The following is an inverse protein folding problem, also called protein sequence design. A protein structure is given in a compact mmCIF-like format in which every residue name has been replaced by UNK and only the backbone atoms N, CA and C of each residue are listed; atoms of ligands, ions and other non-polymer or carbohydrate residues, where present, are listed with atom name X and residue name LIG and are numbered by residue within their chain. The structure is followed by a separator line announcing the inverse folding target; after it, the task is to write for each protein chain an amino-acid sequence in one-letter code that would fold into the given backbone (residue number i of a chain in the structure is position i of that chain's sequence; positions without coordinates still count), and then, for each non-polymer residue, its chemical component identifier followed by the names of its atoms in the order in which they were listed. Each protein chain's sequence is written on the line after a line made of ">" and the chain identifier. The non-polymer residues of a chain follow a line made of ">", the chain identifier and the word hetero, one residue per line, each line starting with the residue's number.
data_IF_823357119592
#
_entry.id   IF_823357119592
#
_cell.length_a   1.000
_cell.length_b   1.000
_cell.length_c   1.000
_cell.angle_alpha   90.00
_cell.angle_beta   90.00
_cell.angle_gamma   90.00
#
_symmetry.space_group_name_H-M   'P 1'
#
loop_
_entity.id
_entity.type
_entity.pdbx_description
1 polymer ?
#
# COMPACT_ATOMS: atom_id res chain seq x y z
N UNK A 1 -62.98 -60.53 42.93
CA UNK A 1 -63.54 -59.64 42.09
C UNK A 1 -62.99 -58.53 41.18
N UNK A 2 -62.99 -58.87 39.83
CA UNK A 2 -62.26 -58.44 38.67
C UNK A 2 -62.58 -56.80 38.44
N UNK A 3 -61.56 -56.03 38.02
CA UNK A 3 -62.27 -55.11 37.59
C UNK A 3 -61.27 -54.67 36.47
N UNK A 4 -61.52 -54.53 35.18
CA UNK A 4 -60.38 -53.85 33.88
C UNK A 4 -59.91 -52.51 34.04
N UNK A 5 -58.70 -52.17 34.01
CA UNK A 5 -58.07 -51.52 33.31
C UNK A 5 -58.37 -51.55 32.03
N UNK A 6 -59.09 -50.45 31.61
CA UNK A 6 -58.68 -50.59 29.29
C UNK A 6 -57.53 -49.53 29.46
N UNK A 7 -56.79 -49.76 28.48
CA UNK A 7 -55.77 -48.82 27.94
C UNK A 7 -55.91 -48.10 27.08
N UNK A 8 -55.99 -46.93 27.01
CA UNK A 8 -55.90 -45.80 25.97
C UNK A 8 -55.18 -45.66 24.94
N UNK A 9 -55.83 -46.11 23.52
CA UNK A 9 -54.53 -46.11 22.60
C UNK A 9 -53.92 -44.77 22.18
N UNK A 10 -54.20 -43.35 23.30
CA UNK A 10 -54.39 -42.43 22.36
C UNK A 10 -53.01 -41.46 22.72
N UNK A 11 -51.90 -42.39 23.81
CA UNK A 11 -50.84 -41.66 24.48
C UNK A 11 -49.64 -41.93 23.61
N UNK A 12 -49.21 -42.64 22.82
CA UNK A 12 -48.43 -43.50 22.08
C UNK A 12 -48.04 -42.64 20.87
N UNK A 13 -49.28 -42.02 20.10
CA UNK A 13 -49.20 -41.59 18.90
C UNK A 13 -48.43 -40.33 18.92
N UNK A 14 -48.83 -39.44 20.26
CA UNK A 14 -48.19 -38.13 20.10
C UNK A 14 -47.07 -37.54 20.27
N UNK A 15 -46.48 -39.07 21.31
CA UNK A 15 -44.67 -39.19 21.37
C UNK A 15 -44.04 -39.05 20.45
N UNK A 16 -44.38 -39.97 19.03
CA UNK A 16 -44.09 -39.93 17.86
C UNK A 16 -43.74 -39.48 17.04
N UNK A 17 -44.94 -38.53 16.96
CA UNK A 17 -45.02 -37.05 16.20
C UNK A 17 -43.86 -36.26 16.73
N UNK A 18 -43.82 -35.78 18.37
CA UNK A 18 -43.29 -34.69 18.57
C UNK A 18 -41.26 -35.45 18.32
N UNK A 19 -40.96 -36.43 18.23
CA UNK A 19 -39.61 -37.46 17.64
C UNK A 19 -39.59 -37.01 16.37
N UNK A 20 -40.70 -36.67 15.68
CA UNK A 20 -39.92 -36.92 13.87
C UNK A 20 -40.01 -35.08 13.46
N UNK A 21 -40.63 -34.63 14.10
CA UNK A 21 -40.66 -33.23 13.88
C UNK A 21 -39.35 -32.48 14.92
N UNK A 22 -38.89 -32.59 15.91
CA UNK A 22 -37.71 -32.50 16.46
C UNK A 22 -36.26 -32.90 15.68
N UNK A 23 -36.33 -34.48 14.95
CA UNK A 23 -35.50 -34.53 14.23
C UNK A 23 -35.18 -34.19 12.61
N UNK A 24 -36.77 -33.53 12.38
CA UNK A 24 -36.47 -32.62 11.12
C UNK A 24 -36.05 -31.14 10.98
N UNK A 25 -36.12 -30.87 12.23
CA UNK A 25 -35.80 -29.12 12.53
C UNK A 25 -34.23 -29.26 12.84
N UNK A 26 -33.59 -30.68 13.40
CA UNK A 26 -31.91 -30.53 13.50
C UNK A 26 -31.82 -30.91 12.35
N UNK A 27 -31.69 -31.49 11.05
CA UNK A 27 -31.38 -31.45 10.48
C UNK A 27 -31.38 -30.21 8.99
N UNK A 28 -32.24 -29.32 9.35
CA UNK A 28 -32.17 -27.61 8.69
C UNK A 28 -31.46 -26.76 9.26
N UNK A 29 -30.09 -27.50 10.44
CA UNK A 29 -29.38 -26.30 11.08
C UNK A 29 -28.00 -26.94 10.52
N UNK A 30 -27.81 -28.09 10.21
CA UNK A 30 -26.42 -28.46 8.91
C UNK A 30 -26.46 -27.34 8.00
N UNK A 31 -26.12 -26.19 8.65
CA UNK A 31 -25.90 -25.01 7.41
C UNK A 31 -24.56 -25.45 6.88
N UNK A 32 -24.38 -25.55 5.87
CA UNK A 32 -23.13 -25.66 4.76
C UNK A 32 -21.98 -24.82 5.55
N UNK A 33 -21.15 -25.80 5.75
CA UNK A 33 -19.51 -24.83 6.42
C UNK A 33 -19.16 -24.57 4.81
N UNK A 34 -19.54 -23.57 4.82
CA UNK A 34 -19.06 -22.74 3.64
C UNK A 34 -17.38 -22.66 3.93
N UNK A 35 -16.88 -23.41 3.12
CA UNK A 35 -15.26 -23.21 3.11
C UNK A 35 -14.98 -21.98 3.22
N UNK A 36 -14.19 -21.71 4.14
CA UNK A 36 -13.75 -19.76 4.75
C UNK A 36 -13.14 -19.72 3.66
N UNK A 37 -13.85 -18.27 2.98
CA UNK A 37 -12.78 -17.58 2.27
C UNK A 37 -11.91 -17.03 1.92
N UNK A 38 -11.20 -17.85 0.62
CA UNK A 38 -9.99 -17.45 1.10
C UNK A 38 -9.22 -16.27 0.27
N UNK A 39 -8.94 -14.94 1.26
CA UNK A 39 -9.35 -13.89 0.72
C UNK A 39 -7.26 -13.37 0.63
N UNK A 40 -6.90 -12.74 -0.51
CA UNK A 40 -5.92 -12.38 -0.59
C UNK A 40 -5.79 -10.91 -0.87
N UNK A 41 -5.08 -10.06 -0.54
CA UNK A 41 -4.69 -8.45 -1.04
C UNK A 41 -4.43 -8.57 -2.74
N UNK A 42 -4.71 -8.15 -3.54
CA UNK A 42 -4.57 -8.03 -4.87
C UNK A 42 -3.85 -6.44 -5.15
N UNK A 43 -4.41 -4.92 -4.12
CA UNK A 43 -3.60 -3.81 -4.43
C UNK A 43 -3.76 -3.59 -2.79
N UNK A 44 -2.52 -3.05 -2.12
CA UNK A 44 -2.12 -2.26 -1.27
C UNK A 44 -1.33 -1.07 -1.40
N UNK A 45 -1.40 -0.02 -0.42
CA UNK A 45 -0.62 1.23 -0.28
C UNK A 45 -0.65 1.78 1.50
N UNK A 46 0.57 2.09 1.62
CA UNK A 46 1.38 2.91 2.87
C UNK A 46 0.44 3.50 2.98
N UNK A 47 0.32 3.79 4.49
CA UNK A 47 0.05 5.42 4.68
C UNK A 47 1.47 5.99 5.69
N UNK A 48 1.96 6.70 5.15
CA UNK A 48 3.12 8.10 5.76
C UNK A 48 2.43 8.15 7.10
N UNK A 49 2.55 7.54 8.25
CA UNK A 49 1.85 8.22 9.22
C UNK A 49 2.95 9.26 9.89
N UNK A 50 2.62 10.64 9.99
CA UNK A 50 3.48 11.00 10.29
C UNK A 50 3.78 11.27 11.61
N UNK A 51 5.31 10.74 12.09
CA UNK A 51 5.45 10.84 13.63
C UNK A 51 4.77 12.09 13.95
N UNK A 52 3.71 11.65 15.18
CA UNK A 52 3.18 12.22 16.45
C UNK A 52 4.53 13.03 17.06
N UNK A 53 4.62 14.41 16.72
CA UNK A 53 6.01 15.10 17.54
C UNK A 53 4.91 15.91 18.64
N UNK A 54 4.50 15.10 19.47
CA UNK A 54 3.95 15.49 21.22
C UNK A 54 4.94 14.93 22.08
N UNK A 55 5.83 14.63 22.11
CA UNK A 55 7.02 14.63 23.03
C UNK A 55 7.16 16.03 23.36
N UNK A 56 6.40 17.15 23.95
CA UNK A 56 6.56 18.23 24.00
C UNK A 56 8.14 18.51 24.94
N UNK A 57 9.34 19.06 23.73
CA UNK A 57 10.01 19.48 24.56
C UNK A 57 9.93 21.22 25.01
N UNK A 58 9.44 21.09 26.14
CA UNK A 58 9.51 22.70 27.15
C UNK A 58 11.02 22.95 26.67
N UNK A 59 10.90 23.65 25.20
CA UNK A 59 11.82 24.69 25.07
C UNK A 59 11.27 25.89 25.73
N UNK A 60 12.16 27.59 25.45
CA UNK A 60 11.70 28.32 26.54
C UNK A 60 10.68 28.79 25.04
N UNK A 61 9.71 30.09 25.10
CA UNK A 61 9.31 30.33 24.68
C UNK A 61 9.90 31.15 23.59
N UNK A 62 9.69 31.84 22.25
CA UNK A 62 10.80 32.16 21.39
C UNK A 62 10.45 33.84 22.10
N UNK A 63 11.74 34.63 22.38
CA UNK A 63 11.55 35.16 22.43
C UNK A 63 11.40 36.70 21.38
N UNK A 64 10.39 37.45 21.25
CA UNK A 64 10.33 38.56 20.07
C UNK A 64 11.78 39.22 19.83
N UNK A 65 11.72 38.64 18.59
CA UNK A 65 12.58 39.77 17.60
C UNK A 65 12.28 40.94 17.44
N UNK A 66 13.01 42.50 17.48
CA UNK A 66 12.26 43.89 17.21
C UNK A 66 12.08 43.81 15.30
N UNK A 67 11.04 44.19 15.22
CA UNK A 67 10.74 44.40 13.80
C UNK A 67 12.01 45.08 13.10
N UNK A 68 12.49 44.39 12.06
CA UNK A 68 13.71 45.39 11.19
C UNK A 68 12.53 45.78 9.84
N UNK A 69 13.19 46.77 9.92
CA UNK A 69 12.36 47.63 8.91
C UNK A 69 12.50 47.28 7.52
N UNK A 70 11.71 46.94 6.60
CA UNK A 70 11.33 46.68 5.39
C UNK A 70 12.52 47.51 4.40
N UNK A 71 13.61 47.45 3.47
CA UNK A 71 14.03 47.88 2.30
C UNK A 71 13.84 47.39 1.04
N UNK A 72 12.50 48.54 0.27
CA UNK A 72 12.25 48.15 -1.06
C UNK A 72 13.18 47.35 -1.40
N UNK A 73 13.46 46.35 -2.47
CA UNK A 73 13.82 45.58 -3.41
C UNK A 73 13.25 45.81 -4.46
N UNK A 74 14.14 46.47 -5.55
CA UNK A 74 14.05 46.96 -6.70
C UNK A 74 13.87 45.27 -7.93
N UNK A 75 12.93 45.22 -8.59
CA UNK A 75 12.93 43.70 -9.62
C UNK A 75 13.63 43.90 -10.49
N UNK A 76 14.67 42.69 -11.12
CA UNK A 76 15.72 42.87 -11.91
C UNK A 76 14.66 42.49 -13.09
N UNK A 77 14.37 43.11 -13.94
CA UNK A 77 14.19 42.97 -15.19
C UNK A 77 14.17 40.84 -15.58
N UNK A 78 12.86 40.95 -16.49
CA UNK A 78 13.30 39.90 -17.42
C UNK A 78 13.89 39.25 -18.01
N UNK A 79 14.65 38.10 -17.97
CA UNK A 79 15.62 37.16 -18.88
C UNK A 79 14.31 36.86 -19.84
N UNK A 80 14.80 36.56 -21.56
CA UNK A 80 14.06 35.95 -22.60
C UNK A 80 14.14 34.39 -22.03
N UNK A 81 13.26 33.64 -22.61
CA UNK A 81 13.00 31.99 -22.89
C UNK A 81 13.89 31.39 -23.47
N UNK A 82 14.63 30.93 -22.76
CA UNK A 82 15.71 29.88 -22.95
C UNK A 82 14.83 28.51 -23.35
N UNK A 83 15.65 27.81 -24.12
CA UNK A 83 15.31 26.48 -24.82
C UNK A 83 14.61 25.76 -24.20
N UNK A 84 13.60 25.04 -24.86
CA UNK A 84 12.57 23.70 -24.01
C UNK A 84 13.30 22.88 -23.74
N UNK A 85 13.65 22.28 -22.49
CA UNK A 85 14.55 21.27 -21.99
C UNK A 85 13.88 20.58 -21.06
N UNK A 86 13.11 19.42 -21.74
CA UNK A 86 12.63 18.67 -20.67
C UNK A 86 12.11 18.05 -19.92
N UNK A 87 10.78 18.02 -18.98
CA UNK A 87 10.49 17.48 -17.69
C UNK A 87 10.44 18.25 -16.46
N UNK A 88 10.38 19.46 -16.87
CA UNK A 88 10.19 19.90 -15.47
C UNK A 88 8.90 19.39 -14.21
N UNK A 89 9.14 19.19 -13.03
CA UNK A 89 8.54 19.17 -12.21
C UNK A 89 6.75 19.92 -12.28
N UNK A 90 6.09 19.68 -13.48
CA UNK A 90 4.78 19.96 -13.33
C UNK A 90 4.23 19.76 -11.57
N UNK A 91 3.86 20.93 -11.28
CA UNK A 91 3.58 20.76 -9.77
C UNK A 91 2.43 19.83 -9.27
N UNK A 92 2.65 18.71 -8.90
CA UNK A 92 1.80 17.26 -8.49
C UNK A 92 0.27 18.12 -7.95
N UNK A 93 -0.92 17.92 -8.21
CA UNK A 93 -2.02 18.45 -7.70
C UNK A 93 -1.81 18.27 -5.88
N UNK A 94 -2.00 19.18 -5.21
CA UNK A 94 -1.84 19.28 -3.58
C UNK A 94 -3.06 18.08 -2.88
N UNK A 95 -2.20 17.67 -2.01
CA UNK A 95 -3.43 16.60 -1.16
C UNK A 95 -4.06 17.60 -0.42
N UNK A 96 -5.61 17.42 -0.73
CA UNK A 96 -6.51 18.15 -0.01
C UNK A 96 -6.25 18.52 1.70
N UNK A 97 -6.23 19.54 1.86
CA UNK A 97 -5.91 19.74 3.52
C UNK A 97 -7.50 18.92 4.15
N UNK A 98 -8.42 19.06 3.77
CA UNK A 98 -9.71 18.54 3.97
C UNK A 98 -11.02 17.99 3.26
N UNK A 99 -11.47 17.43 3.24
CA UNK A 99 -13.29 17.11 2.27
C UNK A 99 -14.01 17.51 3.01
N UNK A 100 -15.34 18.24 2.30
CA UNK A 100 -16.45 18.54 3.38
C UNK A 100 -17.44 18.16 2.09
N UNK A 101 -18.52 17.61 2.11
CA UNK A 101 -19.44 16.95 1.27
C UNK A 101 -19.08 17.19 -0.59
N UNK A 102 -17.93 16.26 -0.09
CA UNK A 102 -17.50 15.73 -1.20
C UNK A 102 -17.41 14.25 -1.69
N UNK A 103 -17.09 13.51 -2.75
CA UNK A 103 -17.20 12.26 -3.30
C UNK A 103 -15.59 12.42 -3.85
N UNK A 104 -14.21 11.65 -3.43
CA UNK A 104 -13.27 10.61 -4.09
C UNK A 104 -13.46 9.68 -4.34
N UNK A 105 -12.94 9.71 -5.73
CA UNK A 105 -12.76 8.52 -6.30
C UNK A 105 -11.03 8.18 -6.75
N UNK A 106 -11.06 7.18 -6.43
CA UNK A 106 -9.14 6.44 -6.63
C UNK A 106 -9.22 5.70 -6.90
N UNK A 107 -8.44 5.37 -8.26
CA UNK A 107 -8.08 4.13 -9.30
C UNK A 107 -7.12 3.11 -8.46
N UNK A 108 -7.12 1.95 -8.42
CA UNK A 108 -6.38 1.00 -8.11
C UNK A 108 -6.11 -0.11 -8.71
N UNK A 109 -4.54 -0.50 -9.24
CA UNK A 109 -4.75 -1.53 -10.36
C UNK A 109 -4.12 -2.56 -9.46
N UNK A 110 -5.07 -3.75 -10.16
CA UNK A 110 -5.04 -5.04 -8.96
C UNK A 110 -4.07 -5.94 -9.71
N UNK A 111 -3.27 -6.96 -9.48
CA UNK A 111 -2.57 -7.93 -9.52
C UNK A 111 -2.87 -8.97 -9.75
N UNK A 112 -3.94 -9.95 -8.88
CA UNK A 112 -4.83 -10.70 -9.36
C UNK A 112 -5.89 -10.72 -9.49
N UNK A 113 -6.84 -11.22 -10.18
CA UNK A 113 -8.13 -10.99 -10.29
C UNK A 113 -9.27 -11.85 -8.93
N UNK A 114 -10.61 -11.93 -8.79
CA UNK A 114 -11.77 -13.21 -7.74
C UNK A 114 -12.65 -12.31 -8.23
N UNK A 115 -13.77 -13.82 -7.68
CA UNK A 115 -15.26 -13.03 -7.90
C UNK A 115 -15.71 -12.24 -7.01
N UNK A 116 -15.20 -11.97 -5.90
CA UNK A 116 -15.77 -11.16 -4.65
C UNK A 116 -14.38 -10.20 -4.39
N UNK A 117 -14.80 -8.74 -3.75
CA UNK A 117 -13.96 -7.56 -3.12
C UNK A 117 -14.47 -7.17 -2.20
N UNK A 118 -13.59 -7.09 -1.59
CA UNK A 118 -13.37 -5.75 -0.10
C UNK A 118 -12.76 -4.87 -0.29
N UNK A 119 -12.96 -3.87 0.74
CA UNK A 119 -11.73 -2.70 0.41
C UNK A 119 -11.77 -2.65 2.40
N UNK A 120 -10.24 -1.89 2.88
CA UNK A 120 -9.51 -1.63 4.21
C UNK A 120 -9.73 -0.06 3.75
N UNK A 121 -10.38 0.03 4.89
CA UNK A 121 -10.24 1.82 4.81
C UNK A 121 -9.41 2.14 5.82
N UNK A 122 -8.23 3.19 6.33
CA UNK A 122 -7.58 3.76 7.37
C UNK A 122 -7.72 5.08 7.97
N UNK A 123 -8.02 5.41 9.49
CA UNK A 123 -8.04 6.65 9.79
C UNK A 123 -6.85 6.92 10.91
N UNK A 124 -5.70 5.98 10.31
CA UNK A 124 -4.41 5.75 11.58
C UNK A 124 -3.81 6.87 11.62
N UNK A 125 -3.48 8.14 10.83
CA UNK A 125 -2.76 9.73 11.02
C UNK A 125 -3.97 10.46 11.74
N UNK A 126 -5.28 10.49 11.54
CA UNK A 126 -5.79 11.37 11.77
C UNK A 126 -6.30 11.39 12.91
N UNK A 127 -6.52 13.25 14.08
CA UNK A 127 -6.59 13.13 14.86
C UNK A 127 -8.26 13.27 14.81
N UNK A 128 -9.22 13.09 14.10
CA UNK A 128 -10.60 13.12 14.24
C UNK A 128 -11.41 12.03 13.57
N UNK A 129 -12.36 11.46 13.84
CA UNK A 129 -13.72 10.07 13.40
C UNK A 129 -14.01 11.01 12.28
N UNK A 130 -13.61 10.20 11.13
CA UNK A 130 -13.78 10.04 9.82
C UNK A 130 -14.95 9.53 9.57
N UNK A 131 -15.59 10.22 9.32
CA UNK A 131 -17.59 9.59 8.07
C UNK A 131 -17.06 9.64 7.22
N UNK A 132 -17.48 8.08 6.74
CA UNK A 132 -18.25 7.83 5.13
C UNK A 132 -19.52 7.21 5.22
N UNK A 133 -20.33 8.46 4.82
CA UNK A 133 -21.94 8.47 4.03
C UNK A 133 -21.67 7.44 3.19
N UNK A 134 -21.02 6.74 2.16
CA UNK A 134 -21.00 6.36 1.13
C UNK A 134 -20.34 5.85 0.53
N UNK A 135 -19.79 4.22 0.11
CA UNK A 135 -18.70 3.53 -0.49
C UNK A 135 -19.03 3.10 -1.62
N UNK A 136 -18.68 2.97 -2.81
CA UNK A 136 -18.93 1.91 -4.08
C UNK A 136 -17.52 1.54 -4.69
N UNK A 137 -17.51 0.81 -5.38
CA UNK A 137 -15.94 -0.22 -6.01
C UNK A 137 -16.89 -0.67 -7.31
N UNK A 138 -15.98 -0.12 -8.82
CA UNK A 138 -16.62 -0.69 -9.69
C UNK A 138 -14.96 -1.15 -10.48
N UNK A 139 -15.21 -1.67 -11.99
CA UNK A 139 -14.54 -1.74 -12.95
C UNK A 139 -13.97 -0.01 -13.53
N UNK A 140 -12.83 -0.09 -13.32
CA UNK A 140 -12.72 1.72 -13.55
C UNK A 140 -12.80 1.18 -16.09
N UNK A 141 -13.23 2.22 -16.54
CA UNK A 141 -13.49 2.10 -17.56
C UNK A 141 -12.02 3.42 -18.59
N UNK A 142 -12.52 4.33 -18.29
CA UNK A 142 -10.98 5.42 -18.49
C UNK A 142 -11.37 6.94 -17.57
N UNK A 143 -10.56 7.57 -17.32
CA UNK A 143 -10.26 8.78 -16.50
C UNK A 143 -11.27 8.31 -15.16
N UNK A 144 -12.18 9.52 -14.59
CA UNK A 144 -12.98 8.90 -14.17
C UNK A 144 -14.37 7.96 -13.84
N UNK A 145 -14.47 7.51 -15.36
CA UNK A 145 -15.29 6.79 -16.11
C UNK A 145 -14.93 5.32 -15.06
N UNK A 146 -16.89 4.94 -15.04
CA UNK A 146 -16.74 3.18 -15.02
C UNK A 146 -17.33 2.58 -15.74
N UNK A 147 -17.40 0.70 -15.68
CA UNK A 147 -17.50 0.13 -16.78
C UNK A 147 -18.87 0.14 -16.46
N UNK A 148 -20.13 0.34 -17.34
CA UNK A 148 -21.39 0.25 -16.81
C UNK A 148 -21.84 -1.10 -16.31
N UNK A 149 -22.54 -1.24 -15.28
CA UNK A 149 -23.28 -2.18 -14.54
C UNK A 149 -22.37 -2.95 -13.75
N UNK A 150 -21.10 -2.33 -13.69
CA UNK A 150 -20.16 -3.13 -12.57
C UNK A 150 -20.07 -2.20 -10.96
N UNK A 151 -21.21 -1.41 -10.87
CA UNK A 151 -20.86 -0.68 -9.62
C UNK A 151 -21.66 -1.45 -8.76
N UNK A 152 -20.62 -1.31 -7.58
CA UNK A 152 -21.31 -2.56 -6.20
C UNK A 152 -21.21 -1.36 -5.51
N UNK A 153 -22.55 -1.18 -4.69
CA UNK A 153 -22.47 -0.43 -3.44
C UNK A 153 -21.90 -0.80 -2.01
N UNK A 154 -21.01 -0.52 -1.48
CA UNK A 154 -19.96 -0.98 0.19
C UNK A 154 -21.10 -0.94 0.68
N UNK A 155 -20.75 -1.56 2.06
CA UNK A 155 -21.47 -1.51 2.95
C UNK A 155 -20.48 -2.24 4.24
N UNK A 156 -20.78 -1.56 5.53
CA UNK A 156 -19.55 -1.71 6.82
C UNK A 156 -20.67 -2.29 8.20
N UNK A 157 -20.63 -3.88 7.87
CA UNK A 157 -21.39 -4.41 8.95
C UNK A 157 -22.81 -4.50 9.00
N UNK A 158 -23.07 -4.61 7.27
CA UNK A 158 -24.27 -4.46 7.00
C UNK A 158 -25.46 -2.89 6.65
N UNK A 159 -24.37 -1.98 6.88
CA UNK A 159 -24.25 -0.21 7.21
C UNK A 159 -23.73 0.38 6.19
N UNK A 160 -24.89 1.24 5.51
CA UNK A 160 -24.24 1.82 4.10
C UNK A 160 -23.01 2.97 4.29
N UNK A 161 -22.76 2.89 5.42
CA UNK A 161 -21.65 4.29 6.25
C UNK A 161 -20.84 3.78 7.61
N UNK A 162 -19.98 4.56 7.54
CA UNK A 162 -19.60 4.21 8.82
C UNK A 162 -18.72 5.40 9.45
N UNK A 163 -18.35 5.52 10.83
CA UNK A 163 -17.50 6.57 11.50
C UNK A 163 -16.39 5.60 11.92
N UNK A 164 -15.10 5.92 11.24
CA UNK A 164 -13.46 5.13 11.32
C UNK A 164 -13.03 6.20 12.54
N UNK A 165 -12.72 5.93 14.08
CA UNK A 165 -12.50 6.51 14.89
C UNK A 165 -10.48 6.77 14.37
N UNK A 166 -9.75 7.94 14.73
CA UNK A 166 -8.53 7.87 15.01
C UNK A 166 -7.50 6.36 15.05
N UNK A 167 -6.58 6.04 14.60
CA UNK A 167 -5.89 5.15 14.83
C UNK A 167 -6.87 3.72 14.23
N UNK A 168 -7.89 4.00 13.83
CA UNK A 168 -8.79 2.50 13.56
C UNK A 168 -8.43 2.27 11.98
N UNK A 169 -8.38 0.91 11.44
CA UNK A 169 -8.58 0.31 9.84
C UNK A 169 -10.14 -0.53 10.49
N UNK A 170 -10.59 -0.18 8.83
CA UNK A 170 -12.20 -0.90 8.57
C UNK A 170 -12.27 -1.32 7.72
N UNK A 171 -12.64 -2.89 8.08
CA UNK A 171 -12.92 -3.34 6.22
C UNK A 171 -14.55 -2.93 5.99
N UNK A 172 -14.40 -3.40 4.53
CA UNK A 172 -15.86 -3.28 4.10
C UNK A 172 -16.31 -4.78 4.47
N UNK A 173 -17.75 -5.20 4.27
CA UNK A 173 -18.60 -6.21 3.79
C UNK A 173 -17.82 -6.35 2.28
N UNK A 174 -17.83 -7.67 2.29
CA UNK A 174 -17.79 -8.39 0.74
C UNK A 174 -18.63 -8.28 -0.13
N UNK A 175 -18.21 -7.76 -1.62
CA UNK A 175 -19.27 -7.50 -2.27
C UNK A 175 -18.97 -8.38 -3.72
N UNK A 176 -20.13 -9.02 -4.63
CA UNK A 176 -19.76 -10.05 -6.00
C UNK A 176 -19.48 -8.98 -6.70
N UNK A 177 -18.43 -9.15 -7.05
CA UNK A 177 -17.42 -8.24 -8.81
C UNK A 177 -16.90 -9.30 -8.92
N UNK A 178 -16.93 -9.52 -10.09
CA UNK A 178 -15.44 -10.01 -11.06
C UNK A 178 -14.45 -9.01 -11.52
N UNK A 179 -13.38 -9.74 -10.85
CA UNK A 179 -12.36 -8.39 -11.10
C UNK A 179 -11.32 -9.72 -11.78
N UNK A 180 -11.14 -8.96 -13.15
CA UNK A 180 -10.13 -9.54 -13.81
C UNK A 180 -8.60 -9.02 -13.17
N UNK A 181 -7.38 -10.11 -13.13
CA UNK A 181 -6.24 -9.89 -13.08
C UNK A 181 -5.58 -8.79 -14.30
N UNK A 182 -4.73 -7.82 -13.13
CA UNK A 182 -4.11 -6.85 -13.85
C UNK A 182 -5.36 -5.54 -14.50
N UNK A 183 -6.37 -5.55 -13.51
CA UNK A 183 -6.76 -4.22 -14.06
C UNK A 183 -7.23 -2.99 -13.10
N UNK A 184 -7.98 -2.08 -13.80
CA UNK A 184 -8.08 -1.24 -12.49
C UNK A 184 -9.61 -0.92 -12.34
N UNK A 185 -9.71 -0.77 -10.68
CA UNK A 185 -10.97 -0.46 -10.45
C UNK A 185 -10.94 1.12 -9.86
N UNK A 186 -12.24 1.68 -9.86
CA UNK A 186 -12.39 2.69 -9.16
C UNK A 186 -13.03 2.67 -7.61
N UNK A 187 -12.11 2.95 -6.48
CA UNK A 187 -13.22 3.13 -5.21
C UNK A 187 -14.07 4.48 -4.66
N UNK A 188 -14.92 4.81 -4.62
CA UNK A 188 -15.56 6.05 -4.40
C UNK A 188 -16.24 6.27 -2.97
N UNK A 189 -15.56 6.89 -2.60
CA UNK A 189 -15.81 7.50 -0.98
C UNK A 189 -16.81 9.00 -0.95
N UNK A 190 -17.61 8.76 -0.01
CA UNK A 190 -18.85 10.32 0.46
C UNK A 190 -18.67 10.46 1.37
N UNK A 191 -17.82 11.81 1.66
CA UNK A 191 -17.81 12.24 2.73
C UNK A 191 -18.45 13.62 3.05
N UNK A 192 -19.60 13.42 3.95
CA UNK A 192 -20.57 14.33 3.74
C UNK A 192 -20.32 15.20 5.21
N UNK A 193 -19.05 15.66 5.96
CA UNK A 193 -18.92 15.76 6.74
C UNK A 193 -17.37 16.62 6.77
N UNK A 194 -16.58 17.96 7.10
CA UNK A 194 -15.34 17.41 7.27
C UNK A 194 -14.37 16.70 8.04
N UNK A 195 -13.53 16.35 7.18
CA UNK A 195 -12.77 15.55 7.51
C UNK A 195 -11.30 15.60 8.14
N UNK A 196 -10.84 17.01 8.10
CA UNK A 196 -9.75 17.62 8.51
C UNK A 196 -8.96 16.89 7.78
N UNK A 197 -7.36 16.78 8.15
CA UNK A 197 -6.28 16.71 7.46
C UNK A 197 -6.73 15.04 6.76
N UNK A 198 -6.50 14.34 5.74
CA UNK A 198 -6.53 12.88 5.76
C UNK A 198 -5.76 12.27 5.97
N UNK A 199 -5.75 10.80 6.22
CA UNK A 199 -4.75 10.13 6.27
C UNK A 199 -4.84 9.52 4.77
N UNK A 200 -3.23 9.50 3.93
CA UNK A 200 -2.96 9.64 2.91
C UNK A 200 -2.63 8.86 2.79
N UNK A 201 -2.02 8.28 1.11
CA UNK A 201 -0.29 8.68 0.67
C UNK A 201 -0.36 9.13 -0.79
N UNK A 202 0.44 10.19 -0.48
CA UNK A 202 0.74 11.49 -1.77
C UNK A 202 1.42 11.08 -2.82
N UNK A 203 1.68 9.85 -3.08
CA UNK A 203 2.20 9.03 -4.38
C UNK A 203 1.44 8.07 -5.18
N UNK A 204 0.21 8.72 -5.40
CA UNK A 204 -0.94 7.83 -6.21
C UNK A 204 0.09 7.88 -7.69
N UNK A 205 -0.03 6.89 -7.98
CA UNK A 205 0.46 6.36 -9.62
C UNK A 205 -0.66 6.88 -10.66
N UNK A 206 -1.60 6.85 -9.89
CA UNK A 206 -3.20 7.33 -10.52
C UNK A 206 -4.12 8.19 -10.38
N UNK A 207 -4.31 9.31 -10.86
CA UNK A 207 -5.25 9.86 -10.73
C UNK A 207 -6.30 9.98 -10.39
N UNK A 208 -6.93 10.49 -8.91
CA UNK A 208 -8.28 10.52 -8.05
C UNK A 208 -8.70 11.40 -8.84
N UNK A 209 -9.89 11.64 -8.28
CA UNK A 209 -10.83 12.58 -8.69
C UNK A 209 -11.86 13.40 -7.47
N UNK A 210 -12.02 14.28 -7.09
CA UNK A 210 -12.72 14.96 -5.86
C UNK A 210 -14.31 15.67 -6.76
N UNK A 211 -15.32 15.21 -6.63
CA UNK A 211 -17.00 15.91 -7.09
C UNK A 211 -17.44 16.66 -6.15
N UNK A 212 -18.23 17.28 -5.97
CA UNK A 212 -19.10 18.35 -4.85
C UNK A 212 -20.23 16.66 -4.51
N UNK A 213 -21.22 16.42 -3.62
CA UNK A 213 -22.07 16.13 -2.89
C UNK A 213 -21.78 14.01 -3.20
N UNK A 214 -22.60 13.53 -3.24
CA UNK A 214 -22.36 11.61 -3.27
C UNK A 214 -22.74 11.63 -5.01
N UNK A 215 -21.37 11.18 -5.34
CA UNK A 215 -21.23 11.03 -6.52
C UNK A 215 -20.88 9.28 -6.45
N UNK A 216 -20.79 8.86 -5.29
CA UNK A 216 -20.52 7.78 -5.52
C UNK A 216 -20.44 6.40 -6.45
N UNK A 217 -22.05 6.28 -6.77
CA UNK A 217 -22.68 5.63 -7.71
C UNK A 217 -22.71 6.34 -9.47
N UNK A 218 -22.13 7.38 -9.78
CA UNK A 218 -22.03 8.20 -10.87
C UNK A 218 -21.44 7.47 -11.79
N UNK A 219 -21.50 6.69 -12.77
CA UNK A 219 -20.72 6.62 -14.22
C UNK A 219 -19.90 7.50 -14.54
N UNK A 220 -19.69 8.80 -14.58
CA UNK A 220 -18.95 9.49 -14.96
C UNK A 220 -19.18 10.08 -13.75
N UNK A 221 -17.92 11.31 -13.29
CA UNK A 221 -18.01 12.23 -11.88
C UNK A 221 -17.79 13.12 -12.62
N UNK A 222 -19.22 14.25 -12.24
CA UNK A 222 -19.63 15.66 -12.76
C UNK A 222 -18.45 16.40 -12.35
N UNK A 223 -17.40 17.53 -13.11
CA UNK A 223 -16.33 18.78 -12.90
C UNK A 223 -15.44 17.88 -11.46
N UNK A 224 -14.95 17.29 -12.15
CA UNK A 224 -13.84 16.64 -10.82
C UNK A 224 -12.52 17.63 -11.25
N UNK A 225 -12.21 18.05 -9.36
CA UNK A 225 -10.48 18.43 -9.13
C UNK A 225 -9.75 17.13 -8.97
N UNK A 226 -8.99 17.06 -9.39
CA UNK A 226 -7.90 16.06 -9.21
C UNK A 226 -6.38 16.23 -8.14
N UNK A 227 -6.38 14.77 -7.59
CA UNK A 227 -5.43 14.94 -7.02
C UNK A 227 -4.43 14.10 -7.13
N UNK A 228 -2.93 13.63 -6.61
CA UNK A 228 -2.60 12.32 -6.54
C UNK A 228 -2.24 11.91 -5.72
N UNK A 229 -2.85 11.51 -4.82
CA UNK A 229 -3.26 10.77 -3.45
C UNK A 229 -3.93 9.56 -3.20
N UNK A 230 -3.69 8.81 -2.62
CA UNK A 230 -5.03 7.72 -1.99
C UNK A 230 -5.50 8.41 -0.58
N UNK A 231 -6.58 8.35 -0.56
CA UNK A 231 -7.19 9.18 1.03
C UNK A 231 -7.74 7.88 1.33
N UNK A 232 -7.41 7.36 2.68
CA UNK A 232 -8.06 6.80 3.71
C UNK A 232 -7.98 5.06 2.99
N UNK A 233 -7.78 4.53 1.91
CA UNK A 233 -7.91 3.55 1.09
C UNK A 233 -6.19 2.43 1.61
N UNK A 234 -6.37 1.70 1.93
CA UNK A 234 -5.37 1.20 2.39
C UNK A 234 -5.30 -0.34 1.98
N UNK A 235 -5.86 -0.59 0.83
CA UNK A 235 -5.76 -1.92 0.64
C UNK A 235 -7.32 -2.67 -0.34
N UNK A 236 -7.27 -3.94 -1.08
CA UNK A 236 -8.23 -4.07 -2.20
C UNK A 236 -8.11 -5.72 -2.03
N UNK A 237 -8.98 -6.24 -1.55
CA UNK A 237 -8.59 -8.00 -1.34
C UNK A 237 -10.12 -8.31 -2.26
N UNK A 238 -8.94 -9.28 -3.05
CA UNK A 238 -10.11 -10.43 -3.29
C UNK A 238 -10.33 -11.84 -3.10
N UNK A 239 -11.18 -12.76 -3.19
CA UNK A 239 -11.30 -14.20 -3.17
C UNK A 239 -10.74 -14.58 -4.18
N UNK A 240 -10.01 -15.83 -3.50
CA UNK A 240 -9.10 -16.45 -4.68
C UNK A 240 -8.59 -17.78 -4.18
N UNK A 241 -8.11 -18.54 -5.02
CA UNK A 241 -7.57 -19.95 -5.57
C UNK A 241 -7.30 -20.13 -4.08
N UNK A 242 -7.27 -21.27 -3.44
CA UNK A 242 -6.37 -21.62 -1.79
C UNK A 242 -5.23 -21.62 -1.85
N UNK A 243 -4.55 -22.11 -3.01
CA UNK A 243 -2.99 -21.63 -3.27
C UNK A 243 -2.91 -20.11 -3.19
N UNK A 244 -3.87 -19.34 -4.00
CA UNK A 244 -3.08 -17.90 -3.82
C UNK A 244 -2.75 -17.33 -3.13
N UNK A 245 -1.42 -16.16 -2.92
CA UNK A 245 -0.91 -15.35 -1.76
C UNK A 245 -0.42 -14.47 -2.36
N UNK A 246 -0.13 -13.31 -1.74
CA UNK A 246 0.76 -12.06 -1.69
C UNK A 246 2.07 -12.04 -1.37
N UNK A 247 2.59 -11.64 -2.65
CA UNK A 247 3.87 -10.96 -1.77
C UNK A 247 4.15 -9.17 -1.84
N UNK A 248 4.35 -9.18 -0.68
CA UNK A 248 4.43 -7.52 0.28
C UNK A 248 5.95 -7.16 -0.52
N UNK A 249 5.51 -5.81 -1.08
CA UNK A 249 7.09 -5.23 -1.75
C UNK A 249 7.21 -4.16 -0.15
N UNK A 250 8.32 -4.22 0.67
CA UNK A 250 8.39 -3.38 1.36
C UNK A 250 9.45 -2.18 1.15
N UNK A 251 9.32 -1.37 1.13
CA UNK A 251 10.69 -0.20 0.49
C UNK A 251 10.18 1.34 0.66
N UNK A 252 11.15 2.30 -0.09
CA UNK A 252 10.72 3.74 0.34
C UNK A 252 10.47 4.02 -1.15
N UNK A 253 10.53 5.39 -1.69
CA UNK A 253 10.61 5.87 -2.94
C UNK A 253 10.55 5.02 -4.21
N UNK A 254 11.84 4.50 -3.84
CA UNK A 254 12.01 3.22 -5.51
C UNK A 254 11.27 2.24 -5.35
N UNK A 255 10.97 1.79 -4.02
CA UNK A 255 9.59 0.35 -4.31
C UNK A 255 8.30 1.30 -4.92
N UNK A 256 8.15 2.26 -4.15
CA UNK A 256 6.59 3.23 -4.61
C UNK A 256 6.68 3.44 -5.76
N UNK A 257 7.60 4.10 -6.35
CA UNK A 257 7.50 4.20 -8.18
C UNK A 257 7.96 5.29 -8.38
N UNK A 258 8.72 6.24 -7.76
CA UNK A 258 9.45 7.56 -8.08
C UNK A 258 9.82 7.61 -9.05
N UNK A 259 9.50 8.71 -10.26
CA UNK A 259 10.01 8.24 -11.07
C UNK A 259 9.64 7.54 -12.58
N UNK A 260 8.90 6.91 -12.04
CA UNK A 260 7.66 6.24 -13.36
C UNK A 260 6.37 6.67 -14.09
N UNK A 261 6.39 6.58 -15.20
CA UNK A 261 5.06 7.08 -15.63
C UNK A 261 4.18 6.69 -15.61
N UNK A 262 3.23 7.72 -15.16
CA UNK A 262 2.03 8.32 -14.90
C UNK A 262 1.00 7.38 -15.29
N UNK A 263 -0.22 6.58 -15.01
CA UNK A 263 -0.90 5.75 -15.12
C UNK A 263 0.21 4.81 -15.89
N UNK A 264 0.55 4.41 -15.89
CA UNK A 264 1.45 3.57 -16.87
C UNK A 264 1.76 1.86 -16.00
N UNK A 265 1.60 1.74 -14.99
CA UNK A 265 1.70 0.43 -13.75
C UNK A 265 3.15 0.14 -14.33
N UNK A 266 4.14 1.15 -14.35
CA UNK A 266 5.60 0.42 -14.59
C UNK A 266 6.39 0.64 -13.58
N UNK A 267 6.22 0.97 -12.42
CA UNK A 267 6.74 0.42 -11.35
C UNK A 267 7.42 -0.85 -10.92
N UNK A 268 8.40 -0.95 -10.59
CA UNK A 268 8.96 -2.86 -10.97
C UNK A 268 7.68 -3.71 -9.71
N UNK A 269 7.27 -3.02 -9.40
CA UNK A 269 6.34 -4.04 -8.56
C UNK A 269 5.18 -4.58 -9.28
N UNK A 270 4.55 -3.38 -10.16
CA UNK A 270 3.41 -3.85 -11.27
C UNK A 270 3.92 -4.68 -12.36
N UNK A 271 5.33 -4.06 -12.89
CA UNK A 271 5.80 -5.34 -13.74
C UNK A 271 6.10 -6.80 -13.21
N UNK A 272 6.49 -6.62 -12.00
CA UNK A 272 6.84 -8.12 -11.76
C UNK A 272 5.15 -8.25 -11.37
N UNK A 273 4.09 -8.27 -11.20
CA UNK A 273 2.71 -8.53 -11.02
C UNK A 273 2.47 -9.06 -12.37
N UNK A 274 2.73 -8.24 -13.62
CA UNK A 274 2.59 -8.83 -14.85
C UNK A 274 3.35 -10.01 -15.35
N UNK A 275 4.77 -10.12 -14.77
CA UNK A 275 5.44 -11.29 -15.15
C UNK A 275 4.74 -12.82 -14.63
N UNK A 276 4.22 -12.43 -13.09
CA UNK A 276 3.95 -13.63 -12.57
C UNK A 276 2.38 -14.00 -13.13
N UNK A 277 1.21 -12.85 -13.50
CA UNK A 277 0.75 -13.29 -14.30
C UNK A 277 0.40 -14.31 -15.70
N UNK A 278 1.88 -13.60 -16.62
CA UNK A 278 1.84 -14.14 -17.33
C UNK A 278 2.47 -15.59 -17.72
N UNK A 279 2.70 -16.29 -16.43
CA UNK A 279 3.10 -17.82 -15.79
C UNK A 279 1.80 -18.35 -15.23
N UNK A 280 1.38 -18.95 -16.04
CA UNK A 280 0.30 -20.29 -15.25
C UNK A 280 0.77 -20.87 -13.77
N UNK A 281 1.47 -21.19 -13.68
CA UNK A 281 2.94 -21.58 -12.20
C UNK A 281 3.13 -20.46 -11.75
N UNK A 282 2.43 -19.06 -11.67
CA UNK A 282 2.95 -18.13 -10.66
C UNK A 282 1.28 -17.10 -10.81
N UNK A 283 0.51 -17.36 -11.98
CA UNK A 283 -1.06 -16.36 -11.72
C UNK A 283 -1.68 -16.36 -10.96
N UNK A 284 -1.38 -17.32 -10.06
CA UNK A 284 -2.23 -17.35 -8.67
C UNK A 284 -1.30 -15.99 -7.62
N UNK A 285 -0.36 -15.93 -7.86
CA UNK A 285 0.51 -14.93 -6.79
C UNK A 285 0.01 -13.10 -7.11
N UNK A 286 -0.37 -12.93 -6.14
CA UNK A 286 -0.30 -11.61 -5.89
C UNK A 286 1.08 -10.45 -5.69
N UNK A 287 1.17 -9.12 -6.03
CA UNK A 287 1.97 -8.15 -5.77
C UNK A 287 0.85 -7.17 -5.37
N UNK A 288 1.79 -6.43 -3.50
CA UNK A 288 1.06 -5.50 -3.49
C UNK A 288 2.50 -4.10 -2.76
N UNK A 289 2.19 -3.14 -3.29
CA UNK A 289 3.48 -2.14 -3.19
C UNK A 289 3.33 -1.68 -1.55
N UNK A 290 4.00 -1.48 -0.88
CA UNK A 290 4.23 -1.07 0.49
C UNK A 290 5.19 0.00 0.27
N UNK A 291 5.35 0.30 -0.14
CA UNK A 291 6.47 1.85 -0.90
C UNK A 291 6.14 3.13 -0.16
N UNK A 292 7.09 3.92 0.79
CA UNK A 292 6.93 5.17 1.52
C UNK A 292 8.00 6.48 0.70
N UNK A 293 7.84 7.26 -0.09
CA UNK A 293 8.71 8.16 -0.25
C UNK A 293 9.38 8.63 0.78
N UNK A 294 10.71 8.61 1.04
CA UNK A 294 11.63 8.78 1.83
C UNK A 294 12.00 8.02 3.27
N UNK A 295 11.56 7.07 2.94
CA UNK A 295 11.11 6.11 4.12
C UNK A 295 12.40 5.77 4.67
N UNK A 296 12.41 5.21 5.88
CA UNK A 296 13.89 4.36 6.99
C UNK A 296 13.45 3.50 7.11
N UNK A 297 14.54 2.38 7.50
CA UNK A 297 14.06 1.48 8.30
C UNK A 297 14.40 2.03 9.72
N UNK A 298 15.20 2.49 10.59
CA UNK A 298 15.56 2.89 11.85
C UNK A 298 14.65 4.51 12.22
N UNK A 299 14.45 5.16 11.26
CA UNK A 299 13.78 6.07 12.11
C UNK A 299 12.70 6.81 11.31
N UNK A 300 11.80 7.42 12.07
CA UNK A 300 10.83 8.41 12.16
C UNK A 300 10.73 9.70 11.40
N UNK A 301 10.79 9.77 9.94
CA UNK A 301 10.82 11.16 9.42
C UNK A 301 10.02 11.35 8.52
N UNK A 302 10.35 10.63 7.00
CA UNK A 302 8.82 10.68 6.20
C UNK A 302 8.17 9.80 6.29
N UNK A 303 7.62 9.52 7.39
CA UNK A 303 6.49 8.55 7.86
C UNK A 303 7.61 7.94 8.83
N UNK A 304 6.46 6.83 9.60
CA UNK A 304 7.05 6.07 10.70
C UNK A 304 8.09 4.74 9.78
N UNK A 305 8.68 4.69 10.67
CA UNK A 305 10.29 3.34 9.83
C UNK A 305 9.30 2.27 9.54
N UNK A 306 10.75 1.92 8.75
CA UNK A 306 10.45 0.19 8.07
C UNK A 306 9.43 -0.70 9.53
N UNK A 307 10.75 -0.79 10.77
CA UNK A 307 10.28 -1.38 12.29
C UNK A 307 9.43 -1.16 12.46
N UNK A 308 8.78 0.22 12.48
CA UNK A 308 7.67 0.56 13.27
C UNK A 308 6.34 0.19 12.20
N UNK A 309 6.54 0.26 10.85
CA UNK A 309 4.83 0.01 10.34
C UNK A 309 4.74 -1.33 9.65
N UNK A 310 6.38 -2.09 10.13
CA UNK A 310 6.11 -3.52 9.65
C UNK A 310 4.68 -4.64 10.01
N UNK A 311 4.07 -4.64 11.13
CA UNK A 311 3.28 -5.21 11.63
C UNK A 311 1.87 -5.12 11.02
N UNK A 312 1.89 -3.46 10.44
CA UNK A 312 0.45 -2.91 9.72
C UNK A 312 0.72 -3.24 8.24
N UNK A 313 1.71 -3.03 7.61
CA UNK A 313 2.14 -2.84 6.43
C UNK A 313 2.38 -4.10 5.69
N UNK A 314 2.95 -5.47 6.37
CA UNK A 314 3.28 -6.64 6.01
C UNK A 314 2.41 -7.40 6.48
N UNK A 315 2.46 -7.49 8.33
CA UNK A 315 1.73 -9.23 8.70
C UNK A 315 0.14 -9.06 8.68
N UNK A 316 -0.30 -7.71 8.37
CA UNK A 316 -1.69 -7.89 8.31
C UNK A 316 -2.34 -7.59 6.97
N UNK A 317 -1.70 -7.80 6.26
CA UNK A 317 -1.82 -8.20 4.23
C UNK A 317 -2.96 -8.80 4.39
N UNK A 318 -3.51 -10.01 4.05
CA UNK A 318 -4.70 -10.71 3.34
C UNK A 318 -3.76 -11.38 2.37
N UNK A 319 -4.10 -12.56 2.91
CA UNK A 319 -2.68 -14.14 1.94
C UNK A 319 -1.32 -13.45 2.05
N UNK A 320 -0.08 -13.04 2.33
CA UNK A 320 1.07 -12.83 2.47
C UNK A 320 1.79 -13.87 2.73
N UNK A 321 2.47 -14.21 2.07
CA UNK A 321 3.50 -15.41 2.29
C UNK A 321 4.93 -15.07 2.27
N UNK A 322 5.37 -13.85 1.52
CA UNK A 322 6.50 -13.27 1.04
C UNK A 322 6.78 -11.68 1.22
N UNK A 323 7.42 -11.09 1.58
CA UNK A 323 7.86 -9.29 1.44
C UNK A 323 9.56 -9.71 1.08
N UNK A 324 9.50 -9.02 -0.44
CA UNK A 324 11.00 -8.68 -0.52
C UNK A 324 10.52 -6.87 -0.02
N UNK A 325 12.34 -6.99 0.46
CA UNK A 325 12.83 -5.84 1.26
C UNK A 325 13.88 -5.27 0.45
N UNK A 326 12.98 -4.18 -0.02
CA UNK A 326 13.94 -2.48 -0.53
C UNK A 326 14.34 -1.73 0.15
N UNK A 327 15.00 -1.17 1.13
CA UNK A 327 15.08 -0.47 1.83
C UNK A 327 16.38 0.19 2.83
N UNK A 328 16.64 1.38 2.95
CA UNK A 328 17.94 1.77 3.80
C UNK A 328 18.45 2.76 3.39
N UNK A 329 18.18 3.25 1.86
CA UNK A 329 18.93 3.86 0.72
C UNK A 329 18.49 5.70 2.00
N UNK A 330 17.70 6.08 1.84
CA UNK A 330 17.10 7.30 2.82
C UNK A 330 17.93 7.20 4.13
N UNK A 331 18.26 6.54 5.29
CA UNK A 331 18.91 6.17 6.18
C UNK A 331 20.56 6.48 5.70
N UNK A 332 20.87 5.88 4.85
CA UNK A 332 22.52 6.21 4.63
C UNK A 332 22.57 7.41 3.82
N UNK A 333 21.94 7.87 2.83
CA UNK A 333 21.61 9.25 2.52
C UNK A 333 22.12 10.74 3.30
N UNK A 334 20.57 10.44 4.36
CA UNK A 334 20.69 11.13 4.91
C UNK A 334 21.83 11.12 6.34
N UNK A 335 21.99 10.41 7.19
CA UNK A 335 22.19 9.57 7.79
C UNK A 335 23.69 9.08 8.22
N UNK A 336 24.11 8.78 7.04
CA UNK A 336 25.68 8.10 7.09
C UNK A 336 26.56 9.05 6.47
N UNK A 337 26.50 10.05 6.95
CA UNK A 337 27.55 11.42 6.70
C UNK A 337 28.16 11.26 7.93
N UNK A 338 29.74 11.76 7.94
CA UNK A 338 30.54 11.46 9.01
C UNK A 338 29.79 12.29 10.31
N UNK A 339 29.23 13.72 9.55
CA UNK A 339 28.88 14.51 10.57
C UNK A 339 28.06 14.70 11.41
N UNK A 340 26.77 13.85 11.00
CA UNK A 340 25.63 13.58 11.01
C UNK A 340 25.08 13.63 12.51
N UNK A 341 24.37 14.44 12.87
CA UNK A 341 24.14 14.38 14.57
C UNK A 341 23.60 13.32 15.11
N UNK A 342 22.71 12.17 14.38
CA UNK A 342 22.21 11.11 15.08
C UNK A 342 23.15 9.97 13.43
N UNK A 343 24.46 10.05 13.52
CA UNK A 343 24.89 8.98 12.42
C UNK A 343 24.42 7.37 12.38
N UNK A 344 24.65 6.91 11.42
CA UNK A 344 23.79 5.28 10.59
C UNK A 344 25.24 4.95 10.48
N UNK A 345 25.65 3.23 11.13
CA UNK A 345 26.17 2.24 10.40
C UNK A 345 25.84 1.13 9.32
N UNK A 346 26.59 0.86 9.36
CA UNK A 346 25.77 -1.09 8.17
C UNK A 346 25.40 -1.28 9.60
N UNK A 347 26.27 -1.58 10.40
CA UNK A 347 26.04 -2.45 12.13
C UNK A 347 24.14 -2.15 12.32
N UNK A 348 24.19 -0.90 12.45
CA UNK A 348 22.54 -0.73 12.98
C UNK A 348 21.71 -0.83 11.60
N UNK A 349 21.56 -1.11 10.14
CA UNK A 349 20.94 -1.29 9.00
C UNK A 349 20.84 -3.02 9.28
N UNK A 350 21.91 -3.52 9.76
CA UNK A 350 22.22 -4.76 9.39
C UNK A 350 21.03 -5.71 10.88
N UNK A 351 21.13 -4.85 11.56
CA UNK A 351 20.42 -5.26 13.02
C UNK A 351 19.07 -4.68 13.07
N UNK A 352 18.34 -3.67 11.74
CA UNK A 352 17.66 -3.66 11.92
C UNK A 352 16.99 -4.71 11.10
N UNK A 353 17.11 -4.86 9.69
CA UNK A 353 16.80 -5.89 9.13
C UNK A 353 16.81 -7.58 9.97
N UNK A 354 17.68 -7.64 10.37
CA UNK A 354 17.52 -9.20 11.56
C UNK A 354 16.11 -8.73 12.15
N UNK A 355 15.73 -7.66 13.10
CA UNK A 355 14.32 -7.63 13.18
C UNK A 355 13.43 -7.62 12.53
N UNK A 356 12.88 -7.20 11.12
CA UNK A 356 12.44 -7.55 9.86
C UNK A 356 12.29 -9.05 9.55
N UNK A 357 13.20 -9.91 9.51
CA UNK A 357 13.68 -10.89 9.31
C UNK A 357 12.95 -12.25 10.02
N UNK A 358 13.37 -11.69 11.44
CA UNK A 358 12.88 -12.52 12.59
C UNK A 358 11.76 -12.23 13.06
N UNK A 359 10.39 -11.63 12.73
CA UNK A 359 8.86 -10.68 12.48
C UNK A 359 8.12 -11.31 11.69
N UNK A 360 9.27 -11.40 10.16
CA UNK A 360 8.49 -12.20 9.23
C UNK A 360 8.14 -13.43 9.80
N UNK A 361 9.68 -14.36 9.97
CA UNK A 361 9.77 -15.71 9.83
C UNK A 361 8.98 -16.12 11.43
N UNK A 362 8.63 -15.49 12.77
CA UNK A 362 7.53 -15.85 13.26
C UNK A 362 6.21 -15.95 13.15
N UNK A 363 5.69 -15.09 11.45
CA UNK A 363 4.37 -15.35 11.47
C UNK A 363 4.56 -15.85 10.05
N UNK A 364 5.53 -17.43 9.48
CA UNK A 364 5.60 -18.26 8.48
C UNK A 364 6.23 -17.16 7.07
N UNK A 365 6.15 -15.72 7.29
CA UNK A 365 6.57 -15.31 5.99
C UNK A 365 8.20 -15.46 5.88
N UNK A 366 8.64 -15.92 4.56
CA UNK A 366 9.68 -15.73 4.08
C UNK A 366 10.23 -13.98 3.68
N UNK A 367 11.30 -14.16 3.38
CA UNK A 367 11.69 -12.47 3.39
C UNK A 367 13.00 -12.76 2.31
N UNK A 368 12.61 -12.10 1.01
CA UNK A 368 13.72 -11.57 -0.02
C UNK A 368 14.63 -10.66 0.42
N UNK A 369 15.73 -10.32 0.82
CA UNK A 369 16.46 -9.78 1.26
C UNK A 369 16.99 -8.46 -0.68
N UNK A 370 16.55 -7.08 -0.58
CA UNK A 370 17.18 -6.83 -2.26
C UNK A 370 18.19 -5.79 -1.83
N UNK A 371 19.15 -5.93 -2.49
CA UNK A 371 20.61 -5.07 -2.59
C UNK A 371 20.24 -3.43 -2.94
N UNK A 372 20.54 -2.53 -2.25
CA UNK A 372 20.67 -1.13 -2.48
C UNK A 372 20.58 -0.63 -3.49
N UNK A 373 20.31 0.50 -4.28
CA UNK A 373 20.61 0.50 -5.67
C UNK A 373 22.16 1.47 -5.67
N UNK A 374 22.46 1.79 -6.66
CA UNK A 374 23.39 2.82 -6.69
C UNK A 374 23.00 4.15 -6.92
N UNK A 375 23.70 5.06 -6.09
CA UNK A 375 23.51 6.40 -5.76
C UNK A 375 24.59 7.55 -6.40
N UNK A 376 25.58 6.96 -7.19
CA UNK A 376 26.39 7.82 -7.68
C UNK A 376 26.48 8.90 -8.48
N UNK A 377 26.90 10.08 -8.22
CA UNK A 377 26.27 11.47 -8.43
C UNK A 377 25.63 12.39 -7.96
N UNK A 378 24.42 11.79 -7.05
CA UNK A 378 23.76 12.36 -5.85
C UNK A 378 24.74 12.99 -5.33
N UNK A 379 24.47 14.31 -5.18
CA UNK A 379 24.92 15.28 -4.34
C UNK A 379 26.01 15.16 -2.75
N UNK A 380 24.81 14.18 -1.81
CA UNK A 380 25.03 13.80 -0.49
C UNK A 380 25.79 12.90 -0.24
N UNK A 381 26.13 12.02 -1.61
CA UNK A 381 26.59 10.93 -1.24
C UNK A 381 28.16 11.22 -1.50
N UNK A 382 29.14 10.80 -0.34
CA UNK A 382 30.57 10.78 -0.09
C UNK A 382 30.79 9.26 -0.05
N UNK A 383 32.34 9.08 0.02
CA UNK A 383 32.84 7.80 -0.37
C UNK A 383 32.33 7.08 0.85
N UNK A 384 32.36 7.92 2.27
CA UNK A 384 31.64 6.54 3.45
C UNK A 384 30.54 6.36 3.22
N UNK A 385 29.18 7.20 2.61
CA UNK A 385 27.98 7.06 2.35
C UNK A 385 28.08 5.69 1.44
N UNK A 386 29.08 5.78 0.46
CA UNK A 386 28.89 4.82 -0.64
C UNK A 386 29.43 3.32 0.15
N UNK A 387 30.70 3.45 1.22
CA UNK A 387 30.79 2.27 1.63
C UNK A 387 29.57 1.62 2.76
N UNK A 388 29.12 2.43 3.60
CA UNK A 388 27.83 1.91 4.08
C UNK A 388 26.99 1.31 3.53
N UNK A 389 26.93 1.70 1.95
CA UNK A 389 26.35 0.88 1.05
C UNK A 389 26.34 -0.63 0.39
N UNK A 390 27.56 -0.46 0.64
CA UNK A 390 28.22 -1.55 -0.16
C UNK A 390 28.73 -2.50 0.87
N UNK A 391 28.87 -2.41 2.92
CA UNK A 391 28.94 -2.99 3.38
C UNK A 391 27.21 -3.88 3.69
N UNK A 392 26.20 -2.92 3.87
CA UNK A 392 24.90 -3.33 3.70
C UNK A 392 24.76 -4.38 2.62
N UNK A 393 25.41 -4.11 1.24
CA UNK A 393 25.01 -4.69 -0.19
C UNK A 393 25.59 -6.34 0.09
N UNK A 394 26.85 -6.12 0.41
CA UNK A 394 27.86 -7.29 0.76
C UNK A 394 26.98 -8.36 2.34
N UNK A 395 26.84 -7.54 2.73
CA UNK A 395 25.67 -8.83 3.92
C UNK A 395 24.76 -9.55 3.52
N UNK A 396 23.90 -8.62 2.45
CA UNK A 396 22.55 -8.79 1.71
C UNK A 396 23.12 -10.65 0.92
N UNK A 397 24.31 -10.25 0.71
CA UNK A 397 24.36 -11.28 -0.20
C UNK A 397 25.19 -12.28 0.24
N UNK A 398 25.51 -12.42 0.97
CA UNK A 398 26.80 -13.23 1.84
C UNK A 398 26.31 -13.85 2.84
N UNK A 399 25.22 -13.03 3.46
CA UNK A 399 24.63 -13.55 5.50
C UNK A 399 24.19 -15.06 5.20
N UNK A 400 23.37 -15.12 4.38
CA UNK A 400 22.39 -16.48 4.69
C UNK A 400 21.13 -16.15 5.28
N UNK A 401 20.90 -14.51 6.01
CA UNK A 401 19.80 -14.00 6.58
C UNK A 401 18.51 -14.71 6.04
N UNK A 402 18.42 -13.97 4.35
CA UNK A 402 17.05 -14.20 4.18
C UNK A 402 17.23 -14.95 3.35
N UNK A 403 15.73 -15.40 3.19
CA UNK A 403 15.24 -16.87 2.67
C UNK A 403 15.62 -16.95 0.84
N UNK A 404 15.73 -15.71 0.35
CA UNK A 404 16.17 -15.67 -0.95
C UNK A 404 17.04 -14.50 -1.03
N UNK A 405 17.89 -14.06 -2.28
CA UNK A 405 18.03 -12.52 -2.84
C UNK A 405 18.29 -12.04 -4.10
N UNK A 406 18.02 -10.69 -4.14
CA UNK A 406 17.90 -10.82 -5.19
C UNK A 406 18.87 -9.23 -5.34
N UNK A 407 19.29 -9.37 -6.40
CA UNK A 407 20.84 -8.40 -6.64
C UNK A 407 20.71 -7.06 -7.46
N UNK A 408 19.36 -5.97 -7.14
CA UNK A 408 18.98 -4.93 -7.66
C UNK A 408 20.27 -3.58 -8.06
N UNK A 409 21.08 -3.95 -7.44
CA UNK A 409 22.39 -3.25 -7.22
C UNK A 409 23.50 -3.61 -8.54
N UNK A 410 23.15 -4.97 -9.00
CA UNK A 410 23.73 -5.29 -10.20
C UNK A 410 23.06 -5.44 -11.59
N UNK A 411 21.71 -5.26 -11.00
CA UNK A 411 21.23 -5.23 -12.33
C UNK A 411 20.95 -3.92 -12.77
N UNK A 412 20.88 -3.05 -12.13
CA UNK A 412 20.16 -1.30 -12.69
C UNK A 412 21.97 -0.70 -12.72
N UNK A 413 22.87 -1.28 -12.48
CA UNK A 413 24.24 -0.17 -11.73
C UNK A 413 25.60 -0.31 -13.62
N UNK A 414 25.50 0.97 -13.75
CA UNK A 414 26.30 1.02 -14.70
C UNK A 414 27.59 0.25 -15.04
N UNK A 415 28.13 -0.40 -15.82
CA UNK A 415 29.01 -1.66 -16.13
C UNK A 415 30.59 -0.84 -15.92
N UNK A 416 30.14 0.57 -16.70
CA UNK A 416 31.67 1.43 -16.97
C UNK A 416 32.40 2.25 -15.16
N UNK A 417 30.82 2.56 -14.64
CA UNK A 417 30.65 3.59 -13.65
C UNK A 417 29.70 2.68 -12.39
N UNK A 418 30.08 1.73 -11.97
CA UNK A 418 29.62 1.03 -10.65
C UNK A 418 28.66 1.36 -9.53
N UNK A 419 29.13 2.99 -9.43
CA UNK A 419 28.56 3.38 -8.25
C UNK A 419 27.28 3.98 -8.65
N UNK A 420 27.38 4.44 -10.27
CA UNK A 420 26.13 5.33 -10.90
C UNK A 420 24.93 3.90 -11.59
N UNK A 421 23.63 4.43 -11.74
CA UNK A 421 22.92 3.97 -12.13
C UNK A 421 22.64 4.23 -13.85
N UNK A 422 22.40 2.78 -14.57
CA UNK A 422 22.57 3.11 -16.44
C UNK A 422 21.78 4.52 -16.84
N UNK A 423 22.60 4.96 -17.40
CA UNK A 423 21.89 6.64 -17.87
C UNK A 423 20.41 6.00 -18.07
N UNK A 424 20.17 5.22 -19.14
CA UNK A 424 18.94 4.74 -19.47
C UNK A 424 18.19 4.22 -18.35
N UNK A 425 18.43 4.09 -17.36
CA UNK A 425 17.55 3.69 -16.37
C UNK A 425 17.76 4.37 -14.65
N UNK A 426 18.32 5.64 -14.90
CA UNK A 426 18.14 7.19 -14.26
C UNK A 426 17.27 8.07 -14.89
N UNK A 427 16.04 8.10 -13.62
CA UNK A 427 15.02 8.99 -13.75
C UNK A 427 15.46 10.53 -13.88
N UNK A 428 16.80 10.78 -14.05
CA UNK A 428 17.66 12.11 -13.71
C UNK A 428 17.86 12.96 -12.84
N UNK A 429 17.67 12.30 -11.03
CA UNK A 429 17.88 12.73 -10.09
C UNK A 429 19.20 11.72 -9.67
N UNK A 430 19.47 10.95 -10.35
CA UNK A 430 20.53 9.55 -9.85
C UNK A 430 20.10 8.96 -8.68
N UNK A 431 18.82 8.64 -8.18
CA UNK A 431 18.27 8.01 -7.38
C UNK A 431 16.98 7.03 -7.66
N UNK A 432 16.07 7.86 -8.40
CA UNK A 432 15.23 6.84 -9.18
C UNK A 432 15.59 6.31 -10.18
N UNK A 433 14.11 5.09 -10.47
CA UNK A 433 14.95 4.70 -11.60
C UNK A 433 13.43 4.92 -12.53
N UNK A 434 13.90 5.18 -13.73
CA UNK A 434 13.43 5.41 -14.84
C UNK A 434 11.69 4.32 -15.21
N UNK A 435 11.09 4.24 -16.15
CA UNK A 435 10.56 3.32 -16.48
C UNK A 435 11.27 1.37 -16.80
N UNK A 436 12.47 1.92 -17.59
CA UNK A 436 13.39 1.32 -17.98
C UNK A 436 14.23 0.11 -16.79
N UNK A 437 14.38 1.22 -15.88
CA UNK A 437 14.88 0.76 -14.75
C UNK A 437 13.99 -0.48 -14.17
N UNK A 438 13.13 0.35 -13.72
CA UNK A 438 12.22 -0.28 -13.00
C UNK A 438 11.48 -1.87 -13.86
N UNK A 439 11.64 -1.62 -15.15
CA UNK A 439 12.07 -3.02 -15.65
C UNK A 439 12.91 -4.04 -15.73
N UNK A 440 14.14 -3.26 -15.49
CA UNK A 440 15.56 -4.37 -15.32
C UNK A 440 15.35 -4.54 -13.90
N UNK A 441 15.27 -3.88 -12.63
CA UNK A 441 14.65 -4.38 -11.50
C UNK A 441 13.65 -5.50 -11.47
N UNK A 442 12.87 -5.55 -12.22
CA UNK A 442 11.50 -6.76 -11.98
C UNK A 442 12.06 -7.94 -12.73
N UNK A 443 13.00 -7.96 -14.07
CA UNK A 443 13.44 -8.66 -14.81
C UNK A 443 14.64 -9.70 -13.62
N UNK A 444 15.32 -8.99 -12.77
CA UNK A 444 16.05 -9.26 -11.58
C UNK A 444 15.56 -10.21 -10.95
N UNK A 445 14.27 -10.55 -10.58
CA UNK A 445 13.36 -11.58 -9.88
C UNK A 445 13.32 -12.64 -10.24
N UNK A 446 14.21 -14.01 -9.73
CA UNK A 446 14.03 -14.98 -10.42
C UNK A 446 12.53 -15.60 -10.01
N UNK A 447 11.32 -15.35 -10.75
CA UNK A 447 9.97 -15.79 -10.34
C UNK A 447 9.96 -17.51 -10.31
N UNK A 448 10.79 -18.17 -10.23
CA UNK A 448 11.07 -19.62 -9.80
C UNK A 448 11.09 -19.93 -8.04
N UNK A 449 11.25 -18.62 -7.18
CA UNK A 449 11.78 -18.27 -5.66
C UNK A 449 10.32 -18.85 -5.34
N UNK A 450 9.09 -18.42 -5.96
CA UNK A 450 8.11 -18.46 -5.37
C UNK A 450 7.03 -19.32 -5.91
N UNK A 451 7.71 -20.63 -6.60
CA UNK A 451 7.41 -22.11 -6.94
C UNK A 451 7.41 -22.99 -5.63
N UNK A 452 7.85 -22.98 -4.60
CA UNK A 452 8.91 -23.85 -3.89
C UNK A 452 7.76 -23.58 -2.51
#
# INVERSE_FOLDING_TARGET
>A
MISDLRKKPGVILLSIVLSVVAAASISFAQSRSSAAEHWVATWATSQPLAATSTVGRGGPPPQAQPSQAQIPQTQPAATPPGPEGRGGRGGQPPVPSTLNDQTIRMVVHTSIGGGRVRIELSNAAAAAPLVIGSAHIAVRAKDSAIVPGTDRKLTFSGQPGCTIRPGVLMLSDPVDLEVAPLSDLAVSLYVPKDTGPPTNHNLALHTAYISKGDTTAHEVMPEPNTTRAYLWLSAVDVTAAPNAFAIVALGDSITDGQGTTMEGNLNWTSVLARRLAANKATSHIAVVNQGVQGNQVLRDEAGVSALARFDRDVLSRSGVKWVILLEAINDIIRHGQIDSADPVTSDDLIAGYRQLIARAHTHGIRVIGATVTPVGGQRQVTEHVEAIRKSVNEWIRTSHAFDAVVDFDAAVRDPGHPLQLRTEFDSGDHVHLSDAGNQGMADAIDVAIFRK
#
